data_IF_182688889852
#
_entry.id   IF_182688889852
#
_cell.length_a   1.000
_cell.length_b   1.000
_cell.length_c   1.000
_cell.angle_alpha   90.00
_cell.angle_beta   90.00
_cell.angle_gamma   90.00
#
_symmetry.space_group_name_H-M   'P 1'
#
loop_
_entity.id
_entity.type
_entity.pdbx_description
1 polymer ?
#
# COMPACT_ATOMS: atom_id res chain seq x y z
N UNK A 1 1.83 22.86 -9.14
CA UNK A 1 2.30 21.49 -8.88
C UNK A 1 0.65 20.69 -9.96
N UNK A 2 0.83 20.34 -10.63
CA UNK A 2 -0.88 20.04 -11.55
C UNK A 2 -0.73 19.52 -12.70
N UNK A 3 0.02 18.87 -13.18
CA UNK A 3 0.28 18.21 -14.65
C UNK A 3 0.71 17.08 -14.68
N UNK A 4 1.27 16.40 -13.52
CA UNK A 4 1.74 15.37 -13.83
C UNK A 4 0.75 14.14 -13.97
N UNK A 5 0.07 13.43 -15.13
CA UNK A 5 -0.60 12.69 -15.81
C UNK A 5 -0.20 11.17 -15.08
N UNK A 6 -1.44 11.23 -13.51
CA UNK A 6 -1.14 9.70 -12.94
C UNK A 6 -1.23 8.58 -14.01
N UNK A 7 -0.51 7.23 -13.65
CA UNK A 7 -0.31 6.68 -14.52
C UNK A 7 -0.42 4.97 -13.77
N UNK A 8 -0.95 4.13 -13.93
CA UNK A 8 -1.35 2.56 -13.10
C UNK A 8 0.27 1.78 -14.11
N UNK A 9 0.90 1.42 -12.99
CA UNK A 9 1.81 0.47 -13.68
C UNK A 9 1.90 -0.95 -13.04
N UNK A 10 2.63 -1.70 -13.69
CA UNK A 10 2.48 -3.48 -13.60
C UNK A 10 3.52 -4.12 -12.40
N UNK A 11 4.64 -3.16 -13.13
CA UNK A 11 5.75 -3.82 -12.54
C UNK A 11 6.78 -2.38 -11.93
N UNK A 12 7.12 -3.27 -10.65
CA UNK A 12 8.40 -2.33 -9.64
C UNK A 12 9.24 -2.22 -10.32
N UNK A 13 10.03 -1.28 -11.14
CA UNK A 13 10.70 -1.70 -11.65
C UNK A 13 11.87 0.17 -11.64
N UNK A 14 13.28 -0.10 -11.34
CA UNK A 14 13.82 0.78 -11.37
C UNK A 14 13.73 2.02 -12.15
N UNK A 15 13.20 2.17 -13.18
CA UNK A 15 12.88 3.21 -13.89
C UNK A 15 11.19 3.63 -13.76
N UNK A 16 10.33 3.10 -13.12
CA UNK A 16 9.23 3.13 -12.59
C UNK A 16 8.97 3.98 -11.18
N UNK A 17 9.23 5.35 -11.07
CA UNK A 17 9.05 6.30 -10.00
C UNK A 17 7.43 5.95 -9.65
N UNK A 18 7.18 5.09 -8.96
CA UNK A 18 6.06 4.32 -8.21
C UNK A 18 5.90 5.27 -6.58
N UNK A 19 4.92 6.36 -6.96
CA UNK A 19 5.10 6.96 -6.14
C UNK A 19 4.03 6.33 -4.88
N UNK A 20 2.66 5.92 -5.43
CA UNK A 20 1.59 5.40 -4.71
C UNK A 20 1.44 3.77 -4.78
N UNK A 21 1.25 3.25 -4.13
CA UNK A 21 0.89 1.56 -3.71
C UNK A 21 -0.14 1.53 -2.78
N UNK A 22 -1.59 1.29 -4.00
CA UNK A 22 -2.56 0.86 -3.55
C UNK A 22 -3.31 -0.61 -3.08
N UNK A 23 -3.70 -0.39 -1.63
CA UNK A 23 -3.81 -1.66 -1.31
C UNK A 23 -5.29 -2.38 -0.68
N UNK A 24 -6.14 -2.88 -1.86
CA UNK A 24 -7.84 -3.24 -1.27
C UNK A 24 -7.91 -4.53 -0.35
N UNK A 25 -6.40 -5.13 0.39
CA UNK A 25 -6.71 -6.17 1.38
C UNK A 25 -5.38 -5.48 2.51
N UNK A 26 -5.80 -5.15 3.00
CA UNK A 26 -4.92 -4.62 4.54
C UNK A 26 -4.04 -5.83 4.89
N UNK A 27 -4.45 -6.64 4.67
CA UNK A 27 -3.66 -8.20 5.66
C UNK A 27 -2.86 -8.75 4.82
N UNK A 28 -3.16 -8.52 3.14
CA UNK A 28 -1.99 -8.96 2.31
C UNK A 28 -0.71 -8.36 2.27
N UNK A 29 0.71 -9.36 2.36
CA UNK A 29 1.77 -8.82 2.69
C UNK A 29 2.60 -9.13 1.23
N UNK A 30 2.68 -8.04 -0.13
CA UNK A 30 3.13 -8.22 -1.03
C UNK A 30 4.45 -7.75 -1.25
N UNK A 31 5.02 -8.10 -2.51
CA UNK A 31 6.35 -7.27 -2.37
C UNK A 31 6.65 -6.00 -3.16
N UNK A 32 5.16 -5.68 -3.52
CA UNK A 32 5.09 -3.81 -4.19
C UNK A 32 4.93 -3.49 -2.88
N UNK A 33 4.36 -3.49 -1.99
CA UNK A 33 4.02 -2.80 -0.40
C UNK A 33 5.65 -2.68 0.21
N UNK A 34 6.08 -3.82 0.16
CA UNK A 34 7.83 -4.00 0.95
C UNK A 34 8.79 -2.59 0.16
N UNK A 35 8.47 -2.94 -1.06
CA UNK A 35 9.23 -1.83 -1.99
C UNK A 35 9.05 -0.51 -2.04
N UNK A 36 7.43 -0.45 -2.41
CA UNK A 36 6.57 1.26 -1.73
C UNK A 36 7.35 1.69 -0.73
N UNK A 37 7.51 1.06 0.51
CA UNK A 37 7.62 1.46 1.50
C UNK A 37 9.51 1.60 1.52
N UNK A 38 10.19 0.73 0.82
CA UNK A 38 11.43 0.94 1.21
C UNK A 38 12.14 2.24 0.28
N UNK A 39 10.94 2.67 -0.90
CA UNK A 39 11.34 3.80 -1.65
C UNK A 39 10.76 4.93 -1.16
N UNK A 40 9.59 4.91 -0.59
CA UNK A 40 8.97 6.30 0.27
C UNK A 40 7.57 6.38 -0.57
N UNK A 41 7.48 5.61 -0.94
CA UNK A 41 5.57 5.71 -1.70
C UNK A 41 4.64 5.54 -0.90
N UNK A 42 4.18 6.29 -0.76
CA UNK A 42 2.22 6.27 0.15
C UNK A 42 1.90 4.95 -0.19
N UNK A 43 1.22 4.11 1.59
CA UNK A 43 1.04 2.97 1.18
C UNK A 43 -0.78 3.27 1.77
N UNK A 44 -1.63 3.32 0.94
CA UNK A 44 -2.79 3.84 0.66
C UNK A 44 -4.21 3.07 0.40
N UNK A 45 -5.37 3.00 1.10
CA UNK A 45 -6.25 2.08 0.95
C UNK A 45 -6.78 2.52 -0.55
N UNK A 46 -7.91 1.78 -0.85
CA UNK A 46 -8.49 1.76 -2.41
C UNK A 46 -9.50 2.78 -1.66
N UNK A 47 -10.00 3.04 -0.84
CA UNK A 47 -10.69 4.44 -0.58
C UNK A 47 -10.26 5.80 -0.83
N UNK A 48 -8.86 5.93 -1.21
CA UNK A 48 -7.96 7.21 -1.29
C UNK A 48 -8.51 7.50 -2.93
N UNK A 49 -8.41 6.25 -4.32
CA UNK A 49 -8.52 6.20 -5.52
C UNK A 49 -10.37 6.69 -5.11
N UNK A 50 -11.07 6.06 -4.74
CA UNK A 50 -12.29 6.46 -4.81
C UNK A 50 -12.80 7.71 -4.64
N UNK A 51 -12.38 8.29 -3.41
CA UNK A 51 -12.45 9.60 -3.06
C UNK A 51 -12.41 10.81 -3.46
N UNK A 52 -10.73 10.24 -3.90
CA UNK A 52 -10.23 11.17 -5.41
C UNK A 52 -10.86 11.46 -6.60
N UNK A 53 -11.52 10.37 -6.83
CA UNK A 53 -12.13 10.52 -8.48
C UNK A 53 -13.53 10.99 -8.04
N UNK A 54 -14.63 10.98 -6.72
CA UNK A 54 -15.17 11.73 -6.38
C UNK A 54 -15.10 13.40 -6.32
N UNK A 55 -14.24 13.39 -5.63
CA UNK A 55 -13.28 14.67 -5.74
C UNK A 55 -12.78 15.70 -7.11
N UNK A 56 -12.84 14.58 -8.17
CA UNK A 56 -12.27 15.32 -9.54
C UNK A 56 -10.66 16.07 -8.75
N UNK A 57 -10.02 15.14 -7.70
CA UNK A 57 -8.30 16.06 -7.20
C UNK A 57 -8.17 14.34 -6.61
N UNK A 58 -6.51 14.25 -6.68
CA UNK A 58 -6.03 13.87 -5.98
C UNK A 58 -6.17 14.09 -4.50
N UNK A 59 -6.71 13.58 -3.58
CA UNK A 59 -6.93 14.13 -1.91
C UNK A 59 -6.15 13.93 -0.79
N UNK A 60 -5.28 14.67 0.33
CA UNK A 60 -4.02 14.55 0.79
C UNK A 60 -4.57 12.98 1.24
N UNK A 61 -3.04 12.09 1.42
CA UNK A 61 -3.10 10.43 1.44
C UNK A 61 -3.47 10.28 2.64
N UNK A 62 -2.65 11.02 3.26
CA UNK A 62 -2.77 11.20 4.74
C UNK A 62 -3.86 10.70 5.74
N UNK A 63 -5.10 10.72 5.44
CA UNK A 63 -6.40 9.96 5.99
C UNK A 63 -6.73 8.32 5.77
N UNK A 64 -6.04 8.40 4.55
CA UNK A 64 -6.22 6.69 3.77
C UNK A 64 -4.72 5.77 4.05
N UNK A 65 -3.79 6.26 4.50
CA UNK A 65 -2.63 5.17 4.88
C UNK A 65 -2.97 4.24 5.55
N UNK A 66 -2.42 3.04 5.23
CA UNK A 66 -2.29 1.65 6.08
C UNK A 66 -1.25 1.90 6.77
N UNK A 67 -1.75 1.78 8.49
CA UNK A 67 -1.11 2.17 9.65
C UNK A 67 -0.94 0.39 9.93
N UNK A 68 -1.60 -1.12 9.35
CA UNK A 68 -1.93 -2.13 10.10
C UNK A 68 -0.89 -3.10 9.37
N UNK A 69 -0.18 -3.77 9.28
CA UNK A 69 0.43 -4.65 8.54
C UNK A 69 0.24 -6.00 8.76
N UNK A 70 -0.82 -6.60 9.60
CA UNK A 70 -0.27 -7.92 9.92
C UNK A 70 0.52 -8.25 11.06
N UNK A 71 0.82 -8.68 11.70
CA UNK A 71 1.59 -9.32 13.11
C UNK A 71 2.00 -10.81 12.44
N UNK A 72 3.07 -11.61 12.69
CA UNK A 72 2.65 -12.37 13.01
C UNK A 72 2.27 -12.99 14.25
N UNK A 73 1.49 -13.25 14.47
CA UNK A 73 0.61 -13.88 15.56
C UNK A 73 1.95 -15.59 15.80
N UNK A 74 2.14 -15.39 16.72
CA UNK A 74 2.87 -16.99 17.26
C UNK A 74 2.25 -17.47 18.08
N UNK A 75 1.36 -18.39 17.01
CA UNK A 75 0.66 -19.87 18.03
C UNK A 75 1.96 -20.84 18.56
N UNK A 76 2.39 -20.48 19.89
CA UNK A 76 2.85 -21.75 20.49
C UNK A 76 1.96 -22.99 20.69
N UNK A 77 2.48 -24.05 20.17
CA UNK A 77 2.19 -25.07 20.37
C UNK A 77 3.46 -25.83 20.93
N UNK A 78 3.77 -26.18 22.25
CA UNK A 78 4.73 -26.88 22.29
C UNK A 78 3.89 -27.90 22.79
N UNK A 79 3.33 -28.75 22.11
CA UNK A 79 2.75 -30.23 22.31
C UNK A 79 3.69 -30.96 22.98
N UNK A 80 4.64 -31.02 23.97
CA UNK A 80 5.31 -31.98 24.22
C UNK A 80 4.46 -33.18 24.31
N UNK A 81 5.01 -33.94 23.43
CA UNK A 81 3.87 -35.47 23.13
C UNK A 81 4.81 -36.22 24.22
N UNK A 82 4.83 -36.45 25.25
CA UNK A 82 4.72 -37.72 26.05
C UNK A 82 4.49 -38.84 25.93
#
# INVERSE_FOLDING_TARGET
PGDGKSRIVDEFGAAAAVTHVVVSDKLKRTMKVLFGLATGAYIVSDAWVFSSLEAKMWLDESPFLVTEYPAVSKKVQYAVRL
#
